data_IF_255035153385
#
_entry.id   IF_255035153385
#
_cell.length_a   1.000
_cell.length_b   1.000
_cell.length_c   1.000
_cell.angle_alpha   90.00
_cell.angle_beta   90.00
_cell.angle_gamma   90.00
#
_symmetry.space_group_name_H-M   'P 1'
#
loop_
_entity.id
_entity.type
_entity.pdbx_description
1 polymer ?
#
# COMPACT_ATOMS: atom_id res chain seq x y z
N UNK A 1 -7.92 44.86 10.68
CA UNK A 1 -7.04 44.44 9.53
C UNK A 1 -5.83 43.59 9.77
N UNK A 2 -5.05 43.65 11.37
CA UNK A 2 -4.29 42.99 11.48
C UNK A 2 -4.60 41.61 11.69
N UNK A 3 -5.93 41.44 12.34
CA UNK A 3 -6.66 40.32 12.56
C UNK A 3 -7.07 39.67 12.08
N UNK A 4 -7.29 40.31 10.40
CA UNK A 4 -7.59 39.08 9.46
C UNK A 4 -6.52 38.16 8.51
N UNK A 5 -5.09 39.32 8.53
CA UNK A 5 -4.57 38.85 8.50
C UNK A 5 -3.47 37.12 9.22
N UNK A 6 -3.61 37.80 10.31
CA UNK A 6 -3.17 36.24 11.82
C UNK A 6 -4.17 35.61 11.41
N UNK A 7 -5.79 35.15 10.60
CA UNK A 7 -6.80 34.31 10.68
C UNK A 7 -6.40 33.59 9.13
N UNK A 8 -5.53 34.48 8.26
CA UNK A 8 -5.23 34.03 7.30
C UNK A 8 -4.09 33.15 7.28
N UNK A 9 -3.28 33.46 8.13
CA UNK A 9 -2.03 32.92 8.64
C UNK A 9 -2.10 31.86 9.04
N UNK A 10 -3.08 31.52 9.98
CA UNK A 10 -3.86 30.15 10.75
C UNK A 10 -3.81 29.44 9.54
N UNK A 11 -4.84 29.82 8.45
CA UNK A 11 -5.16 29.04 7.66
C UNK A 11 -4.40 27.85 7.05
N UNK A 12 -3.26 29.17 6.36
CA UNK A 12 -2.04 28.32 5.93
C UNK A 12 -1.44 27.12 7.18
N UNK A 13 -1.25 27.94 7.93
CA UNK A 13 -0.96 26.52 8.86
C UNK A 13 -1.63 25.12 8.86
N UNK A 14 -2.95 25.36 8.41
CA UNK A 14 -3.81 23.99 8.71
C UNK A 14 -3.44 23.72 7.47
N UNK A 15 -3.61 24.14 6.21
CA UNK A 15 -2.94 23.43 5.22
C UNK A 15 -1.86 22.60 5.37
N UNK A 16 -0.43 23.12 6.00
CA UNK A 16 0.48 22.43 6.45
C UNK A 16 0.37 21.62 7.25
N UNK A 17 -0.34 21.41 8.02
CA UNK A 17 -1.09 19.99 8.06
C UNK A 17 -1.78 18.83 7.56
N UNK A 18 -2.31 19.64 6.23
CA UNK A 18 -3.03 18.64 5.73
C UNK A 18 -1.68 18.22 4.55
N UNK A 19 -0.84 18.76 4.47
CA UNK A 19 0.84 18.18 4.29
C UNK A 19 1.25 16.73 4.68
N UNK A 20 0.95 16.92 5.76
CA UNK A 20 1.09 16.07 6.48
C UNK A 20 0.21 14.57 6.82
N UNK A 21 -0.26 15.18 6.86
CA UNK A 21 -1.69 13.76 6.51
C UNK A 21 -1.64 13.54 4.79
N UNK A 22 -0.94 13.98 3.95
CA UNK A 22 -0.61 13.79 2.69
C UNK A 22 0.06 12.38 2.11
N UNK A 23 1.20 12.28 3.29
CA UNK A 23 2.14 11.06 3.35
C UNK A 23 1.07 9.93 3.81
N UNK A 24 -0.05 9.99 3.53
CA UNK A 24 -0.93 8.89 3.66
C UNK A 24 -1.82 8.69 2.40
N UNK A 25 -2.19 9.71 1.78
CA UNK A 25 -2.63 9.80 0.65
C UNK A 25 -1.58 8.94 -0.39
N UNK A 26 0.08 9.24 -0.29
CA UNK A 26 0.66 8.69 -1.03
C UNK A 26 0.41 7.12 -1.26
N UNK A 27 -0.35 6.26 -0.01
CA UNK A 27 -0.57 5.20 -0.25
C UNK A 27 -1.86 5.15 -1.52
N UNK A 28 -2.35 6.44 -1.74
CA UNK A 28 -3.50 5.91 -3.10
C UNK A 28 -3.44 6.28 -4.06
N UNK A 29 -2.35 7.26 -4.54
CA UNK A 29 -2.44 8.14 -5.86
C UNK A 29 -1.28 8.14 -6.15
N UNK A 30 0.36 7.82 -5.68
CA UNK A 30 1.41 8.20 -5.69
C UNK A 30 2.02 6.73 -6.38
N UNK A 31 1.52 5.85 -6.65
CA UNK A 31 2.19 4.69 -7.17
C UNK A 31 2.56 4.42 -8.47
N UNK A 32 4.29 3.88 -8.67
CA UNK A 32 4.57 4.30 -10.13
C UNK A 32 3.92 3.52 -11.08
N UNK A 33 3.34 2.42 -10.28
CA UNK A 33 2.96 1.46 -11.54
C UNK A 33 1.60 0.53 -10.40
N UNK A 34 1.06 -0.09 -11.28
CA UNK A 34 -0.29 -0.78 -10.76
C UNK A 34 0.16 -1.98 -11.71
N UNK A 35 0.08 -3.17 -11.10
CA UNK A 35 0.51 -4.64 -11.20
C UNK A 35 -0.19 -5.37 -11.06
N UNK A 36 -0.69 -6.60 -11.97
CA UNK A 36 -1.74 -7.82 -11.58
C UNK A 36 -0.64 -8.36 -11.30
N UNK A 37 -0.74 -9.28 -10.23
CA UNK A 37 0.32 -10.12 -9.64
C UNK A 37 0.73 -11.49 -10.25
N UNK A 38 -0.19 -11.58 -11.35
CA UNK A 38 0.39 -12.58 -12.16
C UNK A 38 1.81 -11.70 -13.35
N UNK A 39 1.43 -10.58 -13.33
CA UNK A 39 2.64 -9.60 -14.29
C UNK A 39 3.55 -9.30 -13.62
N UNK A 40 3.92 -9.73 -12.09
CA UNK A 40 5.05 -9.47 -11.16
C UNK A 40 6.45 -9.80 -11.42
N UNK A 41 6.49 -11.10 -11.65
CA UNK A 41 7.51 -11.81 -12.41
C UNK A 41 8.19 -11.15 -13.55
N UNK A 42 7.55 -10.42 -14.01
CA UNK A 42 8.14 -10.02 -15.76
C UNK A 42 8.06 -8.40 -15.20
N UNK A 43 7.70 -7.62 -14.50
CA UNK A 43 7.82 -6.52 -14.48
C UNK A 43 8.18 -5.57 -13.33
N UNK A 44 8.10 -6.58 -12.29
CA UNK A 44 8.69 -5.78 -10.63
C UNK A 44 10.13 -5.52 -10.81
N UNK A 45 10.84 -6.37 -11.41
CA UNK A 45 12.26 -5.81 -11.36
C UNK A 45 12.40 -4.32 -11.59
N UNK A 46 11.63 -3.39 -12.35
CA UNK A 46 11.67 -2.21 -12.67
C UNK A 46 11.35 -1.29 -12.14
N UNK A 47 10.67 -1.54 -10.50
CA UNK A 47 9.93 -1.21 -9.80
C UNK A 47 10.50 -1.59 -8.34
N UNK A 48 11.34 -2.09 -8.09
CA UNK A 48 11.76 -2.60 -6.75
C UNK A 48 12.11 -1.25 -6.23
N UNK A 49 12.14 -1.57 -4.38
CA UNK A 49 12.24 -0.07 -4.01
C UNK A 49 11.44 0.70 -4.37
N UNK A 50 10.60 0.66 -4.90
CA UNK A 50 9.17 1.59 -5.80
C UNK A 50 7.79 1.94 -4.79
N UNK A 51 6.77 2.59 -4.70
CA UNK A 51 5.83 2.07 -4.19
C UNK A 51 4.92 2.17 -5.61
N UNK A 52 3.99 0.85 -5.64
CA UNK A 52 3.46 -0.24 -6.27
C UNK A 52 1.83 -0.70 -6.22
N UNK A 53 0.94 -0.81 -6.87
CA UNK A 53 -0.21 -1.25 -6.39
C UNK A 53 -0.35 -2.66 -7.16
N UNK A 54 -0.36 -3.88 -6.34
CA UNK A 54 -0.65 -5.36 -7.25
C UNK A 54 -1.75 -5.85 -6.63
N UNK A 55 -2.26 -6.42 -7.74
CA UNK A 55 -3.66 -7.07 -7.84
C UNK A 55 -3.63 -7.92 -7.99
N UNK A 56 -4.37 -8.77 -7.07
CA UNK A 56 -4.45 -10.15 -7.10
C UNK A 56 -5.35 -10.98 -5.82
N UNK A 57 -5.64 -12.12 -5.73
CA UNK A 57 -6.60 -13.51 -4.80
C UNK A 57 -5.50 -13.87 -3.73
N UNK A 58 -6.45 -13.46 -2.77
CA UNK A 58 -5.93 -14.15 -1.44
C UNK A 58 -5.61 -15.46 -1.37
N UNK A 59 -4.46 -15.76 -1.34
CA UNK A 59 -4.27 -17.61 -1.24
C UNK A 59 -4.02 -17.80 -0.09
N UNK A 60 -3.56 -16.98 1.12
CA UNK A 60 -2.94 -17.75 2.46
C UNK A 60 -2.66 -16.12 3.51
N UNK A 61 -3.67 -16.29 4.68
CA UNK A 61 -3.41 -15.47 6.14
C UNK A 61 -2.51 -15.90 6.88
N UNK A 62 -1.33 -14.87 7.71
CA UNK A 62 -0.74 -15.49 8.16
C UNK A 62 -0.53 -14.15 9.21
N UNK A 63 -1.26 -14.34 10.19
CA UNK A 63 -1.65 -13.43 11.80
C UNK A 63 -0.88 -14.25 13.26
N UNK A 64 -0.09 -15.17 12.93
CA UNK A 64 0.28 -15.88 13.87
C UNK A 64 1.74 -14.67 14.51
N UNK A 65 2.08 -13.93 14.01
CA UNK A 65 3.06 -12.86 14.30
C UNK A 65 2.32 -11.33 14.46
N UNK A 66 2.00 -11.38 15.94
CA UNK A 66 1.24 -9.72 16.26
C UNK A 66 2.30 -8.50 15.39
N UNK A 67 3.63 -8.92 15.34
CA UNK A 67 4.36 -7.38 15.00
C UNK A 67 4.18 -7.17 13.39
N UNK A 68 3.94 -8.62 12.57
CA UNK A 68 4.23 -8.86 11.28
C UNK A 68 2.91 -9.80 10.49
N UNK A 69 1.42 -8.95 10.37
CA UNK A 69 0.88 -9.82 9.98
C UNK A 69 0.81 -9.91 8.78
N UNK A 70 0.93 -11.08 7.63
CA UNK A 70 1.15 -10.74 6.41
C UNK A 70 0.09 -11.42 5.06
N UNK A 71 -0.46 -11.06 4.09
CA UNK A 71 -1.26 -12.02 3.39
C UNK A 71 -0.22 -12.82 2.30
N UNK A 72 -0.43 -14.01 1.33
CA UNK A 72 0.13 -14.83 0.52
C UNK A 72 -1.02 -14.26 -0.56
N UNK A 73 -0.61 -13.58 -2.00
CA UNK A 73 -1.39 -13.39 -3.06
C UNK A 73 -1.06 -14.99 -3.86
N UNK A 74 -1.97 -15.51 -5.05
CA UNK A 74 -2.11 -16.60 -5.52
C UNK A 74 -0.61 -16.85 -6.22
N UNK A 75 0.36 -15.82 -6.72
CA UNK A 75 1.39 -16.74 -6.95
C UNK A 75 2.26 -16.56 -6.03
N UNK A 76 2.57 -16.36 -4.84
CA UNK A 76 3.28 -16.14 -3.78
C UNK A 76 3.39 -15.48 -3.42
N UNK A 77 2.98 -13.90 -3.84
CA UNK A 77 3.28 -12.20 -2.92
C UNK A 77 3.13 -12.61 -1.96
N UNK A 78 4.34 -11.89 -1.10
CA UNK A 78 4.07 -11.58 0.37
C UNK A 78 3.45 -10.36 0.35
N UNK A 79 2.57 -10.27 1.27
CA UNK A 79 2.38 -8.56 1.70
C UNK A 79 2.59 -8.36 2.98
N UNK A 80 3.19 -7.48 3.33
CA UNK A 80 3.57 -7.25 5.37
C UNK A 80 3.13 -6.49 5.50
N UNK A 81 2.50 -6.21 6.36
CA UNK A 81 1.22 -5.10 7.10
C UNK A 81 2.12 -4.18 7.86
N UNK A 82 2.48 -5.45 8.87
CA UNK A 82 3.87 -4.34 10.14
C UNK A 82 2.44 -3.79 11.04
N UNK A 83 2.61 -2.80 11.48
CA UNK A 83 1.85 -2.36 12.47
C UNK A 83 0.24 -1.93 11.83
N UNK A 84 -0.11 -2.55 11.01
CA UNK A 84 -1.56 -2.58 10.85
C UNK A 84 -2.45 -3.70 10.75
N UNK A 85 -1.88 -4.47 11.81
CA UNK A 85 -3.03 -5.80 12.49
C UNK A 85 -4.47 -5.65 11.62
N UNK A 86 -5.34 -4.58 11.84
CA UNK A 86 -6.61 -4.42 11.72
C UNK A 86 -7.09 -5.09 10.48
N UNK A 87 -5.93 -3.72 9.36
CA UNK A 87 -6.36 -4.06 8.30
C UNK A 87 -5.99 -4.89 7.55
N UNK A 88 -4.78 -6.18 8.06
CA UNK A 88 -5.06 -7.13 7.35
C UNK A 88 -6.02 -8.40 7.76
N UNK A 89 -6.43 -8.32 9.36
CA UNK A 89 -7.23 -9.27 9.79
C UNK A 89 -8.57 -9.03 9.10
N UNK A 90 -8.72 -8.11 8.25
CA UNK A 90 -9.96 -7.77 7.60
C UNK A 90 -9.97 -8.61 6.40
N UNK A 91 -9.27 -8.78 6.04
CA UNK A 91 -9.11 -9.68 4.31
C UNK A 91 -8.90 -11.26 5.06
N UNK A 92 -9.67 -11.75 3.92
CA UNK A 92 -9.92 -13.58 3.83
C UNK A 92 -9.69 -13.88 2.78
N UNK A 93 -9.16 -15.16 2.92
CA UNK A 93 -8.83 -16.12 1.79
C UNK A 93 -9.82 -16.27 1.32
N UNK A 94 -9.21 -16.10 -0.56
CA UNK A 94 -10.19 -16.21 -1.85
C UNK A 94 -10.81 -14.18 -2.19
N UNK A 95 -10.36 -13.44 -1.20
CA UNK A 95 -10.54 -12.31 -1.93
C UNK A 95 -9.40 -11.73 -2.58
N UNK A 96 -10.45 -11.14 -3.32
CA UNK A 96 -9.42 -10.74 -4.80
C UNK A 96 -9.16 -9.02 -3.62
N UNK A 97 -7.86 -8.77 -3.92
CA UNK A 97 -7.38 -7.26 -3.45
C UNK A 97 -6.43 -6.36 -4.02
N UNK A 98 -6.59 -5.28 -4.09
CA UNK A 98 -5.38 -4.36 -4.51
C UNK A 98 -4.73 -4.05 -3.12
N UNK A 99 -3.43 -4.40 -3.20
CA UNK A 99 -2.53 -3.97 -2.40
C UNK A 99 -1.27 -3.18 -2.61
N UNK A 100 -1.13 -1.95 -1.86
CA UNK A 100 -0.19 -0.73 -1.89
C UNK A 100 0.97 -1.23 -1.43
N UNK A 101 2.47 -0.69 -1.63
CA UNK A 101 3.05 -1.26 -0.72
C UNK A 101 4.42 -0.95 -1.55
N UNK A 102 5.91 -0.51 -0.78
CA UNK A 102 6.84 -1.22 -1.11
C UNK A 102 7.20 -1.86 -1.70
N UNK A 103 7.96 -2.20 -3.04
CA UNK A 103 8.36 -3.34 -3.58
C UNK A 103 9.47 -4.21 -3.67
N UNK A 104 10.18 -4.95 -2.61
CA UNK A 104 11.07 -5.80 -2.40
C UNK A 104 11.61 -6.63 -3.19
N UNK A 105 12.66 -6.81 -3.37
CA UNK A 105 12.91 -8.27 -4.13
C UNK A 105 13.20 -9.22 -2.92
N UNK A 106 12.85 -10.24 -3.09
CA UNK A 106 13.38 -11.28 -2.14
C UNK A 106 14.39 -12.46 -2.82
N UNK A 107 14.63 -13.43 -2.54
CA UNK A 107 15.42 -14.89 -2.78
C UNK A 107 14.83 -15.63 -4.13
N UNK A 108 15.08 -16.17 -5.02
CA UNK A 108 14.64 -16.40 -6.24
C UNK A 108 13.69 -16.39 -7.02
N UNK A 109 13.46 -14.64 -6.99
CA UNK A 109 13.07 -13.89 -8.15
C UNK A 109 11.32 -13.59 -6.87
N UNK A 110 11.31 -13.60 -5.83
CA UNK A 110 10.37 -13.75 -5.02
C UNK A 110 10.15 -12.02 -4.69
N UNK A 111 9.31 -11.32 -4.63
CA UNK A 111 8.52 -10.29 -3.98
C UNK A 111 7.91 -10.56 -3.20
N UNK A 112 8.32 -8.96 -2.72
CA UNK A 112 7.63 -8.83 -1.29
C UNK A 112 6.79 -7.21 -1.39
N UNK A 113 5.33 -7.00 -0.78
CA UNK A 113 5.22 -5.65 -0.44
C UNK A 113 5.54 -5.30 1.29
N UNK A 114 5.96 -4.59 1.50
CA UNK A 114 6.82 -4.18 2.87
C UNK A 114 6.95 -2.57 2.85
N UNK A 115 6.46 -1.98 3.61
CA UNK A 115 5.06 -1.96 4.22
C UNK A 115 3.82 -2.22 2.99
N UNK A 116 3.00 -3.22 3.59
CA UNK A 116 1.96 -3.07 2.57
C UNK A 116 0.82 -2.22 3.11
N UNK A 117 -0.76 -1.99 2.34
CA UNK A 117 -1.69 -1.98 3.18
C UNK A 117 -2.81 -1.65 1.66
N UNK A 118 -4.12 -2.10 2.25
CA UNK A 118 -5.03 -2.46 1.41
C UNK A 118 -5.61 -1.21 1.18
N UNK A 119 -5.76 -1.41 0.19
CA UNK A 119 -6.61 -0.57 -0.84
C UNK A 119 -7.75 0.10 -1.74
N UNK A 120 -8.68 0.75 -1.44
CA UNK A 120 -10.34 0.59 -1.47
C UNK A 120 -10.09 -0.04 -3.10
N UNK A 121 -11.02 -1.16 -2.83
CA UNK A 121 -11.52 -1.92 -4.17
C UNK A 121 -12.36 -1.23 -5.05
N UNK A 122 -12.83 -0.22 -4.88
CA UNK A 122 -12.93 0.98 -5.87
C UNK A 122 -11.95 2.02 -6.57
N UNK A 123 -11.22 1.76 -5.78
CA UNK A 123 -9.88 2.78 -6.50
C UNK A 123 -9.94 2.46 -7.73
N UNK A 124 -9.67 3.33 -8.54
CA UNK A 124 -8.93 3.03 -10.03
C UNK A 124 -7.55 2.24 -10.01
N UNK A 125 -7.31 1.38 -11.07
CA UNK A 125 -6.52 0.22 -11.43
C UNK A 125 -6.44 0.19 -13.00
N UNK A 126 -4.84 1.23 -12.82
CA UNK A 126 -4.32 1.33 -14.04
C UNK A 126 -3.43 0.32 -14.55
N UNK A 127 -3.19 -0.87 -14.78
CA UNK A 127 -2.35 -1.70 -15.46
C UNK A 127 -1.21 -2.17 -16.30
#
# INVERSE_FOLDING_TARGET
MLHLLAIVLGVIFIGSGCEFINGWKLDYGSAKAHIEESDLAERGKDFVGKKVVVRGMVKQVDFSREKNPKIILSHGTECHFGKMKAMAEAIKVGDSVMISGILVEGKDEQFFLKPAMNRDPKAPFNP
#
